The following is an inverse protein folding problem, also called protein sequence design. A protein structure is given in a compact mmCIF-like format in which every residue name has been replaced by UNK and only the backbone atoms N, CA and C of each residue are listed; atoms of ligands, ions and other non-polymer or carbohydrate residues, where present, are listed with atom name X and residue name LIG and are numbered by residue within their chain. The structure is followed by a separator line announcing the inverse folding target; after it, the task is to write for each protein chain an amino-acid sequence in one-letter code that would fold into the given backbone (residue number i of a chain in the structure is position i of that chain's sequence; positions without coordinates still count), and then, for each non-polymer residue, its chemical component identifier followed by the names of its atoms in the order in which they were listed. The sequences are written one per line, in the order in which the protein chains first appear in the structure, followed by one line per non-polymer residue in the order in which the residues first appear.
data_IF_868223240775
#
_entry.id   IF_868223240775
#
_cell.length_a   1.000
_cell.length_b   1.000
_cell.length_c   1.000
_cell.angle_alpha   90.00
_cell.angle_beta   90.00
_cell.angle_gamma   90.00
#
_symmetry.space_group_name_H-M   'P 1'
#
loop_
_entity.id
_entity.type
_entity.pdbx_description
1 polymer ?
#
# COMPACT_ATOMS: atom_id res chain seq x y z
N UNK A 1 -19.27 -7.26 8.82
CA UNK A 1 -18.20 -6.47 8.45
C UNK A 1 -17.80 -4.88 8.31
N UNK A 2 -19.42 -3.99 8.76
CA UNK A 2 -19.31 -3.08 9.09
C UNK A 2 -19.17 -2.28 10.16
N UNK A 3 -18.51 -3.24 11.28
CA UNK A 3 -18.58 -2.06 12.67
C UNK A 3 -17.24 -1.72 12.80
N UNK A 4 -16.13 -1.82 11.46
CA UNK A 4 -14.59 -1.63 11.87
C UNK A 4 -14.54 -0.16 10.72
N UNK A 5 -15.86 0.32 10.52
CA UNK A 5 -15.65 1.62 9.97
C UNK A 5 -15.80 2.92 10.68
N UNK A 6 -16.32 2.69 11.65
CA UNK A 6 -16.41 3.98 12.66
C UNK A 6 -15.50 5.08 13.62
N UNK A 7 -14.07 4.33 13.45
CA UNK A 7 -13.46 5.21 14.14
C UNK A 7 -11.95 4.90 13.54
N UNK A 8 -12.12 5.81 12.59
CA UNK A 8 -10.24 5.67 12.12
C UNK A 8 -9.72 7.34 12.01
N UNK A 9 -8.34 6.95 12.57
CA UNK A 9 -7.63 8.60 12.54
C UNK A 9 -7.36 9.25 11.07
N UNK A 10 -7.74 10.09 10.67
CA UNK A 10 -7.56 10.57 9.66
C UNK A 10 -6.83 12.04 10.21
N UNK A 11 -5.97 12.36 9.33
CA UNK A 11 -5.10 13.46 9.71
C UNK A 11 -6.39 14.71 8.56
N UNK A 12 -6.36 15.79 9.95
CA UNK A 12 -7.07 16.98 9.52
C UNK A 12 -6.43 18.79 9.14
N UNK A 13 -4.86 18.18 9.96
CA UNK A 13 -4.07 18.98 10.05
C UNK A 13 -2.65 19.26 10.39
N UNK A 14 -1.59 19.84 9.74
CA UNK A 14 -0.01 19.99 9.79
C UNK A 14 0.20 21.51 9.91
N UNK A 15 0.35 21.60 11.41
CA UNK A 15 0.83 22.93 11.37
C UNK A 15 2.25 23.21 11.83
N UNK A 16 3.45 23.90 11.32
CA UNK A 16 4.80 24.21 11.04
C UNK A 16 4.69 25.67 11.11
N UNK A 17 5.90 25.88 12.24
CA UNK A 17 5.88 27.50 12.64
C UNK A 17 7.14 27.67 12.65
N UNK A 18 8.25 28.41 12.02
CA UNK A 18 9.42 29.25 11.48
C UNK A 18 10.03 27.86 11.10
N UNK A 19 9.72 27.16 10.08
CA UNK A 19 10.63 26.24 9.44
C UNK A 19 11.95 27.16 8.81
N UNK A 20 12.81 26.29 9.18
CA UNK A 20 14.20 27.51 8.64
C UNK A 20 14.28 28.21 9.76
N UNK A 21 13.56 29.20 10.29
CA UNK A 21 13.70 30.50 10.62
C UNK A 21 12.63 31.36 10.14
N UNK A 22 11.94 30.94 9.04
CA UNK A 22 11.38 31.94 8.62
C UNK A 22 9.83 31.46 7.93
N UNK A 23 9.63 30.40 8.05
CA UNK A 23 8.48 30.46 7.58
C UNK A 23 7.36 29.18 8.19
N UNK A 24 5.88 30.10 8.47
CA UNK A 24 5.28 29.53 8.72
C UNK A 24 3.85 28.68 8.07
N UNK A 25 3.43 27.50 7.77
CA UNK A 25 2.69 27.18 7.24
C UNK A 25 1.30 26.66 8.07
N UNK A 26 0.48 26.64 7.50
CA UNK A 26 -0.85 25.31 8.10
C UNK A 26 -1.20 24.75 6.84
N UNK A 27 -0.95 23.37 7.03
CA UNK A 27 -1.84 22.53 5.71
C UNK A 27 -3.17 21.53 6.54
N UNK A 28 -4.07 21.45 5.51
CA UNK A 28 -4.53 22.35 4.71
C UNK A 28 -4.68 23.97 4.78
N UNK A 29 -4.32 25.09 4.26
CA UNK A 29 -4.33 26.62 4.15
C UNK A 29 -6.00 27.26 3.95
N UNK A 30 -6.77 26.12 3.59
CA UNK A 30 -8.11 26.33 3.51
C UNK A 30 -9.54 24.91 4.32
N UNK A 31 -10.30 25.29 4.54
CA UNK A 31 -11.22 24.41 5.05
C UNK A 31 -11.49 23.17 3.92
N UNK A 32 -10.49 22.27 3.63
CA UNK A 32 -10.88 21.42 3.17
C UNK A 32 -11.09 19.83 3.13
N UNK A 33 -11.29 18.97 2.94
CA UNK A 33 -12.00 17.67 3.79
C UNK A 33 -10.04 17.01 2.87
N UNK A 34 -9.38 16.64 3.43
CA UNK A 34 -8.06 15.74 3.39
C UNK A 34 -7.96 14.78 3.28
N UNK A 35 -9.05 13.91 3.93
CA UNK A 35 -9.42 12.93 4.41
C UNK A 35 -8.66 11.45 3.38
N UNK A 36 -8.38 11.67 2.40
CA UNK A 36 -8.22 10.89 1.34
C UNK A 36 -6.99 11.74 0.55
N UNK A 37 -6.75 12.93 0.65
CA UNK A 37 -5.19 13.56 -0.58
C UNK A 37 -5.73 14.70 0.16
N UNK A 38 -4.03 15.05 -0.10
CA UNK A 38 -3.73 16.33 0.14
C UNK A 38 -2.25 16.23 -0.67
N UNK A 39 -2.45 17.74 -1.14
CA UNK A 39 -1.55 17.89 -2.33
C UNK A 39 -0.54 19.10 -1.85
N UNK A 40 0.46 19.10 -1.63
CA UNK A 40 1.52 20.15 -1.05
C UNK A 40 2.26 20.86 -2.21
N UNK A 41 2.21 22.29 -2.79
CA UNK A 41 2.64 22.56 -3.91
C UNK A 41 3.41 23.94 -3.23
N UNK A 42 4.62 24.38 -4.17
CA UNK A 42 4.98 26.15 -3.64
C UNK A 42 6.54 25.56 -4.58
N UNK A 43 6.97 26.78 -4.71
CA UNK A 43 8.17 27.34 -4.96
C UNK A 43 9.38 26.31 -4.55
N UNK A 44 10.90 26.07 -5.15
CA UNK A 44 11.85 25.47 -4.88
C UNK A 44 12.09 26.25 -3.38
N UNK A 45 13.27 25.62 -2.83
CA UNK A 45 13.22 25.66 -1.39
C UNK A 45 12.25 26.34 -0.42
N UNK A 46 11.18 26.23 -0.27
CA UNK A 46 9.48 26.51 0.51
C UNK A 46 10.12 25.43 1.64
N UNK A 47 9.96 24.19 1.63
CA UNK A 47 10.46 22.98 2.61
C UNK A 47 9.39 21.86 2.48
N UNK A 48 8.73 21.84 1.12
CA UNK A 48 7.76 21.08 0.85
C UNK A 48 8.40 19.18 1.15
N UNK A 49 9.99 18.88 0.60
CA UNK A 49 10.37 17.96 0.89
C UNK A 49 10.63 17.28 2.44
N UNK A 50 11.04 18.72 3.01
CA UNK A 50 11.55 18.90 4.58
C UNK A 50 10.04 18.78 5.24
N UNK A 51 8.87 19.07 5.25
CA UNK A 51 7.75 19.21 5.19
C UNK A 51 7.40 17.48 5.60
N UNK A 52 7.09 17.10 4.35
CA UNK A 52 6.50 15.64 4.25
C UNK A 52 7.84 14.89 5.29
N UNK A 53 9.26 14.75 4.95
CA UNK A 53 10.30 13.95 6.28
C UNK A 53 9.76 14.60 7.32
N UNK A 54 10.12 15.41 7.82
CA UNK A 54 9.10 15.97 9.43
C UNK A 54 8.71 14.96 9.88
N UNK A 55 7.18 15.05 9.09
CA UNK A 55 6.12 14.36 9.21
C UNK A 55 6.37 12.91 9.45
N UNK A 56 7.05 12.21 8.98
CA UNK A 56 7.36 10.72 8.72
C UNK A 56 7.81 10.85 9.88
N UNK A 57 9.13 11.28 9.97
CA UNK A 57 9.85 11.44 11.16
C UNK A 57 9.52 11.63 12.52
N UNK A 58 7.85 12.62 12.58
CA UNK A 58 7.71 12.70 13.84
C UNK A 58 6.79 11.69 14.34
N UNK A 59 5.97 11.06 13.44
CA UNK A 59 5.18 9.87 14.01
C UNK A 59 5.51 8.39 13.35
N UNK A 60 6.71 8.21 12.88
CA UNK A 60 7.85 7.13 12.84
C UNK A 60 7.71 6.53 14.22
N UNK A 61 7.72 5.27 14.66
CA UNK A 61 7.73 4.72 15.65
C UNK A 61 8.66 3.56 16.44
N UNK A 62 9.33 3.82 14.89
CA UNK A 62 10.80 2.62 14.72
C UNK A 62 12.11 2.90 15.77
N UNK A 63 11.97 1.88 16.68
CA UNK A 63 13.16 2.19 17.58
C UNK A 63 14.61 2.39 17.39
N UNK A 64 16.04 3.62 17.68
CA UNK A 64 17.01 3.38 17.85
C UNK A 64 17.77 3.79 15.86
N UNK A 65 16.36 3.59 15.18
CA UNK A 65 16.34 4.49 13.77
C UNK A 65 16.33 5.63 13.67
N UNK A 66 16.99 6.52 14.15
CA UNK A 66 17.70 7.80 14.38
C UNK A 66 16.15 8.93 13.54
N UNK A 67 15.25 8.80 13.15
CA UNK A 67 14.16 9.61 12.78
C UNK A 67 14.41 10.94 13.51
N UNK A 68 13.90 10.82 15.17
CA UNK A 68 13.81 11.58 16.10
C UNK A 68 15.22 12.71 16.30
N UNK A 69 16.11 11.92 15.73
CA UNK A 69 17.62 13.04 15.43
C UNK A 69 17.58 13.73 14.11
N UNK A 70 16.57 13.05 13.45
CA UNK A 70 16.36 13.88 11.81
C UNK A 70 15.71 15.07 12.49
N UNK A 71 14.39 14.81 13.29
CA UNK A 71 14.13 16.05 13.64
C UNK A 71 14.97 17.46 14.41
N UNK A 72 15.89 16.59 15.35
CA UNK A 72 16.77 17.85 15.82
C UNK A 72 17.58 18.44 14.68
N UNK A 73 17.60 17.45 14.04
CA UNK A 73 18.88 17.95 12.55
C UNK A 73 17.82 19.17 12.18
N UNK A 74 17.15 19.67 12.14
CA UNK A 74 15.67 20.46 11.34
C UNK A 74 15.54 21.48 12.19
N UNK A 75 15.49 23.27 11.51
CA UNK A 75 15.33 23.73 12.30
C UNK A 75 14.06 24.28 12.10
N UNK A 76 13.30 24.11 13.56
CA UNK A 76 11.56 24.91 13.46
C UNK A 76 11.26 25.04 14.69
N UNK A 77 10.25 25.95 15.01
CA UNK A 77 9.99 26.31 16.22
C UNK A 77 8.65 25.54 16.84
N UNK A 78 7.55 24.72 15.71
CA UNK A 78 6.47 24.33 16.06
C UNK A 78 6.60 22.69 14.76
N UNK A 79 6.60 22.07 15.05
CA UNK A 79 5.86 20.97 14.01
C UNK A 79 5.05 20.01 14.79
N UNK A 80 3.87 20.23 14.20
CA UNK A 80 2.93 19.23 14.84
C UNK A 80 1.68 19.04 13.99
N UNK A 81 0.80 17.60 14.03
CA UNK A 81 -0.05 16.76 13.40
C UNK A 81 -1.26 16.23 14.23
N UNK A 82 -2.29 17.07 13.47
CA UNK A 82 -3.53 17.28 14.04
C UNK A 82 -4.72 16.01 13.28
N UNK A 83 -5.20 15.24 13.97
CA UNK A 83 -6.19 14.20 13.74
C UNK A 83 -7.59 14.56 14.01
N UNK A 84 -8.67 13.93 12.99
CA UNK A 84 -9.93 14.11 13.72
C UNK A 84 -10.91 13.72 14.83
N UNK A 85 -10.30 12.92 15.96
CA UNK A 85 -10.31 12.92 17.20
C UNK A 85 -9.81 13.86 18.06
N UNK A 86 -9.31 15.06 18.12
CA UNK A 86 -8.60 15.79 18.61
C UNK A 86 -7.33 16.00 18.68
N UNK A 87 -6.75 14.59 18.38
CA UNK A 87 -5.15 14.55 18.71
C UNK A 87 -4.52 15.14 17.80
N UNK A 88 -2.87 15.78 18.67
CA UNK A 88 -1.88 16.45 18.24
C UNK A 88 -1.15 15.87 18.69
N UNK A 89 0.14 15.13 17.64
CA UNK A 89 1.15 14.96 18.06
C UNK A 89 2.36 15.89 17.03
N UNK A 90 3.13 16.16 18.31
CA UNK A 90 4.27 17.51 17.61
C UNK A 90 5.53 17.84 18.08
N UNK A 91 6.39 18.53 17.62
CA UNK A 91 7.84 18.46 18.42
C UNK A 91 7.65 20.30 18.67
N UNK A 92 8.20 20.35 19.72
CA UNK A 92 8.66 22.26 19.64
C UNK A 92 9.65 22.51 20.59
N UNK A 93 10.25 23.72 20.17
CA UNK A 93 11.06 24.61 20.30
C UNK A 93 10.36 26.03 20.98
N UNK A 94 11.68 26.46 22.04
CA UNK A 94 10.98 28.14 22.43
C UNK A 94 11.41 29.02 21.35
N UNK A 95 12.60 28.52 20.67
CA UNK A 95 12.95 29.52 19.28
C UNK A 95 12.80 28.49 18.15
N UNK A 96 13.21 28.66 16.73
CA UNK A 96 13.72 27.90 16.10
C UNK A 96 15.31 27.92 15.44
N UNK A 97 15.46 26.79 16.35
CA UNK A 97 17.38 26.74 16.55
C UNK A 97 17.08 24.73 16.13
N UNK A 98 18.20 24.76 16.37
CA UNK A 98 18.70 22.93 16.17
C UNK A 98 19.04 22.51 17.42
N UNK A 99 18.56 20.50 17.27
CA UNK A 99 18.98 19.71 18.44
C UNK A 99 17.70 20.15 19.32
N UNK A 100 17.85 19.72 20.84
CA UNK A 100 17.07 20.08 21.53
C UNK A 100 15.28 19.96 21.48
N UNK A 101 14.71 19.30 21.72
CA UNK A 101 13.24 19.81 21.11
C UNK A 101 12.06 18.87 22.36
N UNK A 102 11.16 19.57 22.40
CA UNK A 102 10.23 18.90 23.44
C UNK A 102 9.33 18.05 22.37
N UNK A 103 9.02 16.63 22.76
CA UNK A 103 8.22 16.00 21.90
C UNK A 103 6.69 15.68 23.00
N UNK A 104 5.92 15.52 22.26
CA UNK A 104 4.47 15.26 22.80
C UNK A 104 3.22 15.41 22.59
N UNK A 105 2.23 14.42 23.03
CA UNK A 105 1.37 14.18 22.67
C UNK A 105 -0.07 14.91 23.08
N UNK A 106 -1.01 15.59 22.75
CA UNK A 106 -1.69 16.07 23.34
C UNK A 106 -3.43 15.85 22.75
N UNK A 107 -4.39 15.94 23.22
CA UNK A 107 -6.32 15.75 22.87
C UNK A 107 -6.68 16.99 23.60
N UNK A 108 -7.69 17.47 22.47
CA UNK A 108 -8.16 18.65 22.83
C UNK A 108 -7.64 20.12 23.76
N UNK A 109 -6.02 19.96 23.25
CA UNK A 109 -5.35 20.92 23.73
C UNK A 109 -4.54 20.54 24.97
N UNK A 110 -5.43 19.57 25.65
CA UNK A 110 -4.35 19.19 26.88
C UNK A 110 -3.30 18.11 26.16
N UNK A 111 -2.20 18.02 27.17
CA UNK A 111 -0.80 17.49 26.86
C UNK A 111 -0.99 16.26 27.74
N UNK A 112 -1.20 15.16 27.06
CA UNK A 112 -1.31 14.37 27.35
C UNK A 112 -0.24 13.21 28.25
N UNK A 113 1.16 13.38 27.09
CA UNK A 113 2.93 12.86 27.36
C UNK A 113 3.25 13.88 26.95
N UNK A 114 4.86 14.09 27.55
CA UNK A 114 5.71 15.30 26.66
C UNK A 114 6.75 14.74 27.21
N UNK A 115 7.98 14.91 26.34
CA UNK A 115 9.34 14.56 27.36
C UNK A 115 9.96 15.48 26.36
N UNK A 116 11.55 16.05 26.86
CA UNK A 116 12.54 17.04 26.09
C UNK A 116 13.66 15.86 25.50
N UNK A 117 13.47 15.39 24.22
CA UNK A 117 14.94 15.05 23.68
C UNK A 117 15.83 15.58 23.89
N UNK A 118 16.63 15.65 24.68
CA UNK A 118 18.44 15.75 24.58
C UNK A 118 18.97 15.76 23.01
N UNK A 119 19.57 16.49 22.21
CA UNK A 119 20.20 16.32 21.39
C UNK A 119 21.91 16.75 21.72
N UNK A 120 22.68 15.89 21.05
CA UNK A 120 24.29 16.30 21.42
C UNK A 120 24.75 17.29 20.56
N UNK A 121 25.87 17.91 20.36
CA UNK A 121 26.98 18.53 19.87
C UNK A 121 26.68 18.20 17.91
N UNK A 122 26.06 17.44 17.63
CA UNK A 122 26.10 16.57 16.64
C UNK A 122 24.50 16.71 16.14
N UNK A 123 23.90 17.43 16.73
CA UNK A 123 22.39 17.06 16.91
C UNK A 123 21.48 15.66 17.01
N UNK A 124 22.31 14.49 17.29
CA UNK A 124 21.67 13.16 17.57
C UNK A 124 21.19 13.02 19.30
N UNK A 125 19.80 12.35 19.01
CA UNK A 125 19.27 12.09 20.14
C UNK A 125 19.69 10.75 20.98
N UNK A 126 20.42 10.93 22.25
CA UNK A 126 20.70 9.72 22.94
C UNK A 126 19.91 9.47 23.77
N UNK A 127 19.00 8.32 24.11
CA UNK A 127 18.26 8.55 25.33
C UNK A 127 19.36 6.96 26.14
N UNK A 128 19.22 7.05 27.31
CA UNK A 128 20.27 5.99 28.16
C UNK A 128 19.06 5.15 28.53
N UNK A 129 19.40 3.65 27.95
CA UNK A 129 18.28 2.50 28.22
C UNK A 129 18.29 2.67 29.91
N UNK A 130 16.51 2.45 30.10
CA UNK A 130 16.08 2.48 31.57
C UNK A 130 16.02 4.03 32.15
N UNK A 131 16.68 4.67 31.68
CA UNK A 131 16.30 6.18 32.34
C UNK A 131 14.56 6.52 32.66
N UNK A 132 14.44 7.40 33.33
CA UNK A 132 13.16 8.03 33.03
C UNK A 132 12.74 8.38 32.06
N UNK A 133 13.41 9.21 31.22
CA UNK A 133 13.32 9.97 30.08
C UNK A 133 13.07 8.54 28.84
N UNK A 134 13.87 7.62 28.74
CA UNK A 134 13.45 6.14 27.91
C UNK A 134 12.06 5.74 28.27
N UNK A 135 11.71 5.35 29.34
CA UNK A 135 10.54 5.32 29.65
C UNK A 135 9.33 5.93 29.55
N UNK A 136 9.56 7.14 29.27
CA UNK A 136 8.65 7.79 28.98
C UNK A 136 8.39 8.25 27.54
N UNK A 137 9.83 8.21 26.55
CA UNK A 137 9.61 7.98 25.36
C UNK A 137 9.20 6.55 24.68
N UNK A 138 8.93 5.53 25.26
CA UNK A 138 8.57 4.52 25.14
C UNK A 138 7.62 4.51 25.13
N UNK A 139 6.83 4.73 25.97
CA UNK A 139 5.26 5.30 26.37
C UNK A 139 4.76 5.81 25.34
N UNK A 140 5.11 6.98 24.83
CA UNK A 140 5.18 8.09 23.81
C UNK A 140 4.98 7.19 22.54
N UNK A 141 6.24 6.30 22.18
CA UNK A 141 5.86 5.09 21.15
C UNK A 141 4.84 4.34 21.09
N UNK A 142 4.41 3.31 22.11
CA UNK A 142 3.07 2.72 22.42
C UNK A 142 2.16 3.26 21.98
N UNK A 143 1.87 4.47 22.98
CA UNK A 143 0.96 5.23 22.45
C UNK A 143 0.34 5.40 20.89
N UNK A 144 1.80 6.02 20.39
CA UNK A 144 1.31 5.85 18.67
C UNK A 144 0.95 4.69 17.93
N UNK A 145 2.06 3.57 18.54
CA UNK A 145 1.80 2.02 18.06
C UNK A 145 0.03 1.88 18.40
N UNK A 146 -0.17 1.80 19.32
CA UNK A 146 -1.84 1.92 19.55
C UNK A 146 -2.56 2.51 18.81
N UNK A 147 -2.74 3.65 18.11
CA UNK A 147 -3.51 4.35 16.93
C UNK A 147 -3.43 3.70 15.68
N UNK A 148 -2.98 2.37 15.69
CA UNK A 148 -2.55 1.43 14.77
C UNK A 148 -3.03 2.10 13.20
N UNK A 149 -1.50 3.58 13.16
CA UNK A 149 -1.27 4.25 11.94
C UNK A 149 0.09 3.60 10.88
N UNK A 150 -0.20 3.24 10.02
CA UNK A 150 1.36 2.74 9.14
C UNK A 150 1.62 3.94 8.47
N UNK A 151 2.58 4.43 8.53
CA UNK A 151 3.19 5.69 7.44
C UNK A 151 4.13 4.73 6.55
N UNK A 152 3.60 5.10 5.29
CA UNK A 152 4.72 4.99 4.14
C UNK A 152 5.28 6.29 3.49
N UNK A 153 6.47 6.74 3.59
CA UNK A 153 7.29 7.47 2.68
C UNK A 153 7.71 7.03 1.77
N UNK A 154 7.13 7.27 0.11
CA UNK A 154 8.60 7.26 -0.90
C UNK A 154 8.89 8.85 -1.29
N UNK A 155 10.57 8.73 -1.17
CA UNK A 155 10.88 10.04 -1.84
C UNK A 155 11.04 9.84 -3.56
N UNK A 156 11.54 11.38 -3.25
CA UNK A 156 12.19 11.30 -5.00
C UNK A 156 12.70 10.57 -5.90
N UNK A 157 13.85 10.01 -4.83
CA UNK A 157 14.58 8.66 -5.53
C UNK A 157 13.93 7.60 -5.78
N UNK A 158 12.27 7.44 -4.79
CA UNK A 158 11.67 5.85 -5.32
C UNK A 158 11.76 4.97 -3.88
N UNK A 159 12.82 5.53 -2.88
CA UNK A 159 12.88 4.36 -1.93
C UNK A 159 11.97 4.49 -0.96
N UNK A 160 11.78 3.39 -0.35
CA UNK A 160 10.25 3.60 0.59
C UNK A 160 10.73 3.38 2.16
N UNK A 161 10.25 4.38 2.66
CA UNK A 161 10.50 4.41 4.40
C UNK A 161 9.10 3.94 4.93
N UNK A 162 9.06 2.99 6.04
CA UNK A 162 8.18 2.55 6.92
C UNK A 162 8.30 3.04 8.30
N UNK A 163 6.81 3.50 9.09
CA UNK A 163 6.89 3.61 10.17
C UNK A 163 7.22 2.91 11.67
N UNK A 164 6.95 1.70 11.20
CA UNK A 164 6.72 -0.09 12.26
C UNK A 164 8.35 -0.06 12.58
N UNK A 165 8.44 -0.45 13.93
CA UNK A 165 9.08 -1.69 14.18
C UNK A 165 8.46 -2.86 14.60
N UNK A 166 8.80 -4.24 14.25
CA UNK A 166 8.15 -5.19 14.82
C UNK A 166 9.45 -6.15 14.71
N UNK A 167 9.43 -6.96 16.17
CA UNK A 167 10.26 -8.41 16.22
C UNK A 167 10.03 -9.34 15.20
N UNK A 168 8.47 -9.00 14.59
CA UNK A 168 8.08 -10.23 13.44
C UNK A 168 8.52 -9.85 12.25
N UNK A 169 9.82 -8.91 11.94
CA UNK A 169 10.48 -8.30 10.65
C UNK A 169 11.22 -9.17 10.98
N UNK A 170 12.20 -9.45 11.88
CA UNK A 170 13.36 -11.21 12.01
C UNK A 170 13.18 -12.28 11.49
N UNK A 171 11.56 -12.27 11.92
CA UNK A 171 11.15 -13.95 11.01
C UNK A 171 10.98 -13.24 9.33
N UNK A 172 10.82 -11.92 8.66
CA UNK A 172 10.50 -11.83 7.56
C UNK A 172 12.24 -11.36 6.73
N UNK A 173 13.41 -11.87 7.66
CA UNK A 173 14.67 -11.66 6.86
C UNK A 173 15.03 -11.85 5.46
N UNK A 174 13.78 -12.66 4.47
CA UNK A 174 13.79 -12.77 2.98
C UNK A 174 13.54 -11.42 2.24
N UNK A 175 13.23 -11.27 2.93
CA UNK A 175 12.46 -9.48 1.91
C UNK A 175 13.60 -8.49 2.29
N UNK A 176 14.24 -8.40 1.23
CA UNK A 176 15.24 -7.18 1.15
C UNK A 176 14.31 -6.21 0.89
N UNK A 177 14.36 -5.48 2.10
CA UNK A 177 13.59 -3.86 2.51
C UNK A 177 15.30 -3.14 2.96
N UNK A 178 16.34 -2.91 2.28
CA UNK A 178 17.38 -2.42 2.28
C UNK A 178 16.77 -1.18 2.88
N UNK A 179 16.57 -0.33 3.97
CA UNK A 179 16.69 0.91 4.36
C UNK A 179 17.66 1.43 4.84
N UNK A 180 18.35 2.46 4.53
CA UNK A 180 20.08 2.91 4.43
C UNK A 180 20.12 3.05 6.31
N UNK A 181 19.24 2.93 7.30
CA UNK A 181 19.09 3.01 8.69
C UNK A 181 19.88 1.64 8.85
N UNK A 182 19.46 0.64 8.42
CA UNK A 182 20.05 -0.97 8.92
C UNK A 182 21.45 -0.84 8.28
N UNK A 183 22.35 0.07 7.29
CA UNK A 183 23.85 0.65 6.47
C UNK A 183 24.48 1.57 7.75
N UNK A 184 23.55 2.30 8.24
CA UNK A 184 24.44 3.26 9.09
C UNK A 184 25.13 2.66 10.45
N UNK A 185 25.21 1.92 10.76
CA UNK A 185 26.00 0.90 11.90
C UNK A 185 27.11 0.28 11.27
N UNK A 186 27.73 0.07 10.53
CA UNK A 186 28.85 0.07 10.00
C UNK A 186 29.95 1.12 9.52
N UNK A 187 30.58 1.72 10.89
CA UNK A 187 31.23 3.12 10.30
C UNK A 187 32.41 2.55 9.29
N UNK A 188 32.89 3.56 9.01
CA UNK A 188 33.99 4.44 7.97
C UNK A 188 35.08 3.36 7.26
N UNK A 189 34.14 2.74 6.22
CA UNK A 189 35.03 2.65 5.43
C UNK A 189 34.09 2.89 3.84
N UNK A 190 34.18 3.20 2.71
CA UNK A 190 34.12 3.55 1.47
C UNK A 190 32.86 3.76 0.83
N UNK A 191 33.02 5.35 1.46
CA UNK A 191 31.83 6.46 1.07
C UNK A 191 32.15 6.53 -0.30
N UNK A 192 32.72 5.70 -1.39
CA UNK A 192 32.74 6.07 -2.83
C UNK A 192 32.44 4.98 -3.63
N UNK A 193 33.16 3.74 -3.02
CA UNK A 193 32.63 2.47 -4.25
C UNK A 193 31.06 2.29 -3.56
N UNK A 194 30.68 2.11 -2.61
CA UNK A 194 29.37 1.77 -2.03
C UNK A 194 28.61 2.99 -2.76
N UNK A 195 28.82 3.98 -2.96
CA UNK A 195 27.93 5.34 -3.52
C UNK A 195 27.74 5.24 -5.06
N UNK A 196 28.96 3.93 -5.70
CA UNK A 196 29.03 3.92 -7.22
C UNK A 196 27.98 2.49 -7.50
N UNK A 197 28.38 1.34 -6.47
CA UNK A 197 27.30 0.12 -6.21
C UNK A 197 25.77 0.43 -5.97
N UNK A 198 25.68 1.86 -5.39
CA UNK A 198 24.29 2.31 -4.83
C UNK A 198 23.56 2.83 -5.80
N UNK A 199 24.32 3.35 -7.01
CA UNK A 199 23.81 4.06 -8.10
C UNK A 199 23.67 3.04 -8.95
N UNK A 200 24.34 1.74 -9.08
CA UNK A 200 23.75 0.78 -10.20
C UNK A 200 23.03 -0.03 -9.60
N UNK A 201 22.51 0.16 -8.22
CA UNK A 201 21.29 -0.49 -7.29
C UNK A 201 20.34 0.19 -7.19
N UNK A 202 20.60 1.93 -7.65
CA UNK A 202 19.24 2.59 -7.22
C UNK A 202 17.88 2.59 -8.22
N UNK A 203 17.93 1.62 -9.16
CA UNK A 203 16.90 1.62 -10.39
C UNK A 203 16.57 0.18 -10.28
N UNK A 204 16.91 -0.80 -9.14
CA UNK A 204 16.56 -2.27 -9.49
C UNK A 204 15.42 -2.39 -9.19
N UNK A 205 14.69 -2.95 -10.44
CA UNK A 205 13.54 -3.40 -10.49
C UNK A 205 13.33 -4.42 -10.25
N UNK A 206 14.36 -5.01 -10.38
CA UNK A 206 13.55 -7.16 -9.88
C UNK A 206 13.39 -6.76 -8.88
N UNK A 207 14.44 -6.61 -7.75
CA UNK A 207 13.62 -7.20 -6.31
C UNK A 207 12.41 -6.31 -6.30
N UNK A 208 11.92 -5.01 -6.99
CA UNK A 208 10.50 -4.73 -6.64
C UNK A 208 9.61 -5.48 -7.66
N UNK A 209 9.59 -6.11 -8.20
CA UNK A 209 8.94 -7.14 -9.21
C UNK A 209 8.79 -8.53 -7.90
N UNK A 210 9.99 -9.24 -8.11
CA UNK A 210 9.71 -9.97 -7.04
C UNK A 210 9.40 -10.04 -5.68
N UNK A 211 9.26 -8.71 -5.01
CA UNK A 211 8.44 -8.14 -3.97
C UNK A 211 6.81 -8.56 -4.37
N UNK A 212 6.62 -7.90 -5.71
CA UNK A 212 4.88 -7.86 -6.64
C UNK A 212 4.86 -9.43 -6.05
N UNK A 213 5.29 -9.77 -6.92
CA UNK A 213 5.56 -11.37 -6.74
C UNK A 213 4.71 -12.35 -5.82
N UNK A 214 5.61 -11.92 -4.55
CA UNK A 214 5.77 -12.72 -3.37
C UNK A 214 4.32 -12.55 -2.54
N UNK A 215 4.11 -11.12 -2.94
CA UNK A 215 2.66 -10.15 -2.59
C UNK A 215 1.55 -10.68 -3.08
N UNK A 216 1.64 -11.12 -4.37
CA UNK A 216 0.68 -11.98 -5.18
C UNK A 216 0.05 -13.48 -4.36
N UNK A 217 1.23 -13.84 -4.54
CA UNK A 217 1.20 -15.60 -3.89
C UNK A 217 0.85 -15.57 -2.30
N UNK A 218 1.47 -14.48 -1.67
CA UNK A 218 0.96 -14.81 -0.28
C UNK A 218 -0.56 -14.74 -0.38
N UNK A 219 -1.31 -13.30 -1.04
CA UNK A 219 -2.91 -13.22 -1.65
C UNK A 219 -3.44 -14.38 -1.83
N UNK A 220 -2.90 -15.08 -2.93
CA UNK A 220 -3.56 -16.69 -3.54
C UNK A 220 -3.45 -17.42 -2.40
N UNK A 221 -2.39 -17.59 -1.50
CA UNK A 221 -2.32 -18.76 -0.59
C UNK A 221 -3.36 -18.21 0.55
N UNK A 222 -3.26 -16.72 1.20
CA UNK A 222 -4.16 -16.58 1.98
C UNK A 222 -5.86 -16.48 1.87
N UNK A 223 -6.02 -16.87 0.20
CA UNK A 223 -7.70 -16.68 -0.53
C UNK A 223 -7.69 -18.05 -0.58
N UNK A 224 -6.62 -19.25 -0.75
CA UNK A 224 -6.98 -20.49 -0.86
C UNK A 224 -7.21 -21.22 0.06
N UNK A 225 -6.11 -20.69 1.32
CA UNK A 225 -6.49 -22.09 2.45
C UNK A 225 -7.94 -21.74 3.07
N UNK A 226 -8.60 -20.82 2.68
CA UNK A 226 -10.37 -20.29 2.59
C UNK A 226 -11.21 -21.54 1.95
N UNK A 227 -10.57 -22.38 0.47
CA UNK A 227 -10.86 -22.69 0.08
C UNK A 227 -10.58 -24.31 -0.10
N UNK A 228 -9.35 -24.56 0.16
CA UNK A 228 -9.00 -25.60 0.47
C UNK A 228 -9.40 -27.04 1.24
N UNK A 229 -10.36 -26.24 2.04
CA UNK A 229 -11.06 -27.35 2.78
C UNK A 229 -12.63 -28.10 1.98
N UNK A 230 -12.18 -27.54 0.90
CA UNK A 230 -13.56 -28.10 -0.48
C UNK A 230 -13.55 -29.44 -0.76
N UNK A 231 -12.32 -30.01 -1.61
CA UNK A 231 -12.35 -31.06 -2.26
C UNK A 231 -12.83 -32.49 -1.27
N UNK A 232 -12.65 -32.55 -0.32
CA UNK A 232 -12.90 -33.83 0.78
C UNK A 232 -14.41 -33.09 1.07
N UNK A 233 -14.61 -32.05 1.46
CA UNK A 233 -16.17 -31.31 1.67
C UNK A 233 -16.99 -31.82 0.78
N UNK A 234 -17.11 -31.62 -1.00
CA UNK A 234 -17.30 -31.78 -2.17
C UNK A 234 -17.66 -33.22 -1.76
N UNK A 235 -16.82 -34.38 -1.55
CA UNK A 235 -16.68 -35.59 -2.20
C UNK A 235 -17.90 -36.36 -0.92
N UNK A 236 -17.53 -35.46 0.45
CA UNK A 236 -18.50 -35.47 1.84
C UNK A 236 -20.15 -35.37 1.80
N UNK A 237 -20.07 -34.13 1.28
CA UNK A 237 -21.62 -33.87 0.73
C UNK A 237 -21.98 -34.23 -0.45
N UNK A 238 -21.17 -34.69 -1.30
CA UNK A 238 -22.04 -35.83 -2.57
C UNK A 238 -22.67 -36.94 -1.79
N UNK A 239 -21.59 -37.74 -0.91
CA UNK A 239 -22.08 -38.77 -0.17
C UNK A 239 -23.19 -38.03 0.57
N UNK A 240 -23.02 -37.48 1.22
CA UNK A 240 -24.53 -36.86 2.19
C UNK A 240 -25.67 -36.66 1.44
N UNK A 241 -25.14 -35.81 0.27
CA UNK A 241 -26.31 -35.29 -0.69
C UNK A 241 -27.03 -36.77 -0.69
N UNK A 242 -26.32 -37.59 -1.97
CA UNK A 242 -26.83 -39.21 -2.49
C UNK A 242 -27.30 -39.75 -1.30
N UNK A 243 -27.14 -40.32 0.15
CA UNK A 243 -27.82 -40.85 1.11
C UNK A 243 -28.94 -39.98 1.76
N UNK A 244 -29.44 -38.42 1.81
CA UNK A 244 -30.13 -37.79 1.68
C UNK A 244 -31.43 -37.77 0.95
N UNK A 245 -31.18 -38.29 -0.33
CA UNK A 245 -31.98 -38.18 -1.81
C UNK A 245 -33.29 -38.68 -1.16
N UNK A 246 -33.11 -40.31 -0.63
CA UNK A 246 -33.84 -40.88 0.12
C UNK A 246 -34.79 -40.45 1.19
N UNK A 247 -34.43 -39.44 1.57
CA UNK A 247 -35.35 -38.45 2.65
C UNK A 247 -35.79 -37.22 2.87
N UNK A 248 -35.25 -35.90 1.84
CA UNK A 248 -35.22 -34.60 2.07
C UNK A 248 -35.62 -33.74 1.04
N UNK A 249 -36.82 -32.98 1.37
CA UNK A 249 -37.46 -32.05 0.57
C UNK A 249 -36.09 -30.94 0.25
N UNK A 250 -34.79 -31.15 0.09
CA UNK A 250 -34.13 -30.00 -0.49
C UNK A 250 -34.28 -29.27 -1.71
N UNK A 251 -33.89 -28.17 -2.14
CA UNK A 251 -34.35 -27.45 -3.26
C UNK A 251 -33.30 -27.92 -4.45
N UNK A 252 -34.13 -29.37 -4.82
CA UNK A 252 -33.03 -29.10 -6.17
C UNK A 252 -33.22 -28.18 -7.50
N UNK A 253 -31.99 -27.79 -7.66
CA UNK A 253 -31.90 -27.00 -8.82
C UNK A 253 -32.43 -27.54 -9.75
N UNK A 254 -33.33 -27.07 -10.47
CA UNK A 254 -33.68 -27.41 -12.11
C UNK A 254 -32.67 -27.23 -13.21
N UNK A 255 -32.96 -28.30 -14.02
CA UNK A 255 -32.36 -27.76 -15.23
C UNK A 255 -31.50 -26.22 -15.65
N UNK A 256 -32.05 -25.93 -15.82
CA UNK A 256 -31.99 -24.35 -16.10
C UNK A 256 -31.28 -23.58 -15.49
N UNK A 257 -31.66 -23.19 -14.33
CA UNK A 257 -30.93 -22.61 -13.30
C UNK A 257 -29.08 -23.42 -13.14
N UNK A 258 -28.92 -24.86 -13.26
CA UNK A 258 -27.66 -25.67 -13.32
C UNK A 258 -27.13 -25.05 -14.46
N UNK A 259 -27.66 -24.70 -15.71
CA UNK A 259 -27.44 -23.84 -16.85
C UNK A 259 -26.96 -22.21 -17.14
N UNK A 260 -27.86 -22.02 -16.18
CA UNK A 260 -27.53 -20.51 -16.12
C UNK A 260 -26.63 -20.47 -14.83
N UNK A 261 -26.43 -21.11 -14.15
CA UNK A 261 -24.84 -20.97 -12.91
C UNK A 261 -23.93 -20.99 -13.46
N UNK A 262 -23.70 -22.38 -14.80
CA UNK A 262 -22.71 -22.47 -15.30
C UNK A 262 -22.18 -21.38 -16.23
N UNK A 263 -23.34 -21.37 -16.74
CA UNK A 263 -22.87 -19.52 -17.68
C UNK A 263 -22.46 -18.72 -17.00
N UNK A 264 -22.70 -18.14 -15.96
CA UNK A 264 -22.38 -16.92 -15.25
C UNK A 264 -20.57 -17.58 -14.31
N UNK A 265 -20.21 -18.73 -14.12
CA UNK A 265 -19.00 -18.92 -13.50
C UNK A 265 -18.41 -18.93 -15.18
N UNK A 266 -18.68 -19.39 -16.13
CA UNK A 266 -17.83 -19.50 -17.94
C UNK A 266 -17.69 -17.95 -17.89
N UNK A 267 -18.69 -16.94 -17.51
CA UNK A 267 -17.68 -15.29 -17.50
C UNK A 267 -16.94 -15.04 -16.85
N UNK A 268 -17.52 -15.38 -15.66
CA UNK A 268 -16.24 -15.05 -14.39
C UNK A 268 -14.61 -15.78 -14.34
N UNK A 269 -14.42 -16.99 -15.22
CA UNK A 269 -13.34 -18.38 -15.04
C UNK A 269 -12.06 -17.25 -15.81
N UNK A 270 -12.89 -16.81 -17.02
CA UNK A 270 -11.20 -16.11 -17.93
C UNK A 270 -10.14 -15.78 -17.43
N UNK A 271 -9.94 -14.31 -16.69
CA UNK A 271 -9.32 -14.26 -15.69
C UNK A 271 -8.37 -14.56 -14.80
N UNK A 272 -9.04 -15.23 -14.29
CA UNK A 272 -8.25 -16.18 -13.09
C UNK A 272 -7.92 -17.16 -14.27
N UNK A 273 -8.24 -18.13 -14.74
CA UNK A 273 -6.77 -18.83 -15.95
C UNK A 273 -5.52 -18.02 -16.56
N UNK A 274 -6.11 -16.87 -17.36
CA UNK A 274 -5.11 -16.21 -17.99
C UNK A 274 -4.36 -15.91 -16.56
N UNK A 275 -4.23 -15.94 -15.78
CA UNK A 275 -2.86 -15.32 -14.26
C UNK A 275 -2.87 -16.36 -13.63
N UNK A 276 -3.21 -17.50 -14.24
CA UNK A 276 -2.81 -19.40 -13.22
C UNK A 276 -3.40 -19.19 -11.68
N UNK A 277 -4.31 -18.48 -11.39
CA UNK A 277 -4.74 -18.61 -9.69
C UNK A 277 -5.78 -19.98 -10.68
N UNK A 278 -6.50 -20.40 -11.46
CA UNK A 278 -6.91 -21.23 -11.56
C UNK A 278 -7.15 -22.51 -12.71
N UNK A 279 -6.65 -23.42 -12.64
CA UNK A 279 -6.75 -24.44 -13.85
C UNK A 279 -7.86 -24.53 -14.95
N UNK A 280 -7.30 -25.15 -16.01
CA UNK A 280 -8.45 -25.01 -17.20
C UNK A 280 -9.95 -26.54 -16.21
N UNK A 281 -10.88 -25.69 -16.64
CA UNK A 281 -12.43 -26.55 -16.11
C UNK A 281 -12.77 -27.03 -17.84
N UNK A 282 -13.13 -27.78 -17.63
CA UNK A 282 -14.31 -28.88 -18.37
C UNK A 282 -15.18 -28.63 -18.32
N UNK A 283 -15.74 -26.62 -19.01
CA UNK A 283 -17.35 -26.55 -18.57
C UNK A 283 -17.87 -27.34 -19.70
N UNK A 284 -17.35 -27.89 -21.00
CA UNK A 284 -18.34 -27.82 -22.07
C UNK A 284 -18.88 -30.03 -21.80
N UNK A 285 -17.89 -30.20 -21.25
CA UNK A 285 -18.89 -31.48 -20.68
C UNK A 285 -19.54 -31.28 -19.73
N UNK A 286 -19.59 -30.71 -18.66
CA UNK A 286 -20.27 -30.68 -17.37
C UNK A 286 -21.31 -29.66 -18.32
N UNK A 287 -21.57 -29.27 -19.59
CA UNK A 287 -22.52 -28.50 -20.54
C UNK A 287 -23.33 -29.36 -21.00
N UNK A 288 -22.39 -30.19 -21.56
CA UNK A 288 -23.32 -31.30 -22.28
C UNK A 288 -24.21 -32.06 -21.43
N UNK A 289 -23.28 -32.67 -19.92
CA UNK A 289 -23.87 -33.76 -19.56
C UNK A 289 -25.24 -32.74 -19.05
N UNK A 290 -25.69 -31.56 -18.50
CA UNK A 290 -26.75 -31.03 -18.07
C UNK A 290 -27.57 -31.14 -18.91
N UNK A 291 -27.28 -30.68 -20.16
CA UNK A 291 -28.22 -31.19 -21.68
C UNK A 291 -28.86 -32.13 -22.24
N UNK A 292 -27.81 -33.66 -21.43
CA UNK A 292 -28.39 -34.69 -21.99
C UNK A 292 -29.28 -35.50 -21.20
N UNK A 293 -29.12 -34.85 -19.97
CA UNK A 293 -30.29 -35.46 -18.73
C UNK A 293 -31.73 -35.14 -19.19
N UNK A 294 -32.55 -36.31 -19.53
CA UNK A 294 -33.69 -36.23 -19.78
C UNK A 294 -34.81 -36.36 -18.51
N UNK A 295 -34.55 -37.30 -17.91
CA UNK A 295 -35.15 -37.70 -16.61
C UNK A 295 -35.07 -36.89 -15.37
N UNK A 296 -36.33 -36.89 -14.50
CA UNK A 296 -36.20 -36.06 -13.35
C UNK A 296 -35.36 -36.50 -12.52
N UNK A 297 -34.89 -38.18 -12.14
CA UNK A 297 -33.99 -38.50 -11.67
C UNK A 297 -32.63 -38.69 -11.89
N UNK A 298 -32.21 -38.19 -13.01
CA UNK A 298 -30.91 -37.75 -13.64
C UNK A 298 -30.92 -35.99 -13.26
N UNK A 299 -31.71 -35.69 -13.19
CA UNK A 299 -31.63 -34.23 -13.08
C UNK A 299 -31.40 -34.19 -11.77
N UNK A 300 -32.00 -34.55 -10.87
CA UNK A 300 -31.88 -34.27 -9.43
C UNK A 300 -30.39 -34.85 -8.96
N UNK A 301 -30.27 -36.27 -9.40
CA UNK A 301 -28.56 -36.50 -9.52
C UNK A 301 -27.72 -36.13 -9.99
N UNK A 302 -27.78 -35.23 -11.16
CA UNK A 302 -26.87 -34.32 -11.32
C UNK A 302 -26.94 -32.85 -10.53
N UNK A 303 -28.19 -32.46 -10.09
CA UNK A 303 -27.99 -31.39 -9.70
C UNK A 303 -27.19 -31.46 -7.88
N UNK A 304 -27.54 -32.69 -7.80
CA UNK A 304 -26.80 -33.50 -5.97
C UNK A 304 -25.01 -33.47 -6.27
N UNK A 305 -24.75 -33.36 -7.53
CA UNK A 305 -23.26 -33.43 -8.21
C UNK A 305 -22.97 -32.28 -8.28
N UNK A 306 -23.62 -31.51 -9.12
CA UNK A 306 -23.22 -30.24 -9.88
C UNK A 306 -23.31 -29.38 -9.41
N UNK A 307 -24.32 -29.26 -8.10
CA UNK A 307 -24.25 -28.09 -7.20
C UNK A 307 -22.85 -27.50 -6.29
N UNK A 308 -22.81 -28.81 -5.68
CA UNK A 308 -21.68 -28.47 -4.60
C UNK A 308 -20.06 -28.24 -5.05
N UNK A 309 -20.04 -28.52 -6.69
CA UNK A 309 -18.99 -28.43 -7.30
C UNK A 309 -18.62 -26.89 -7.67
N UNK A 310 -19.88 -27.06 -8.31
CA UNK A 310 -20.47 -25.38 -8.88
C UNK A 310 -20.41 -24.36 -7.61
N UNK A 311 -20.59 -24.54 -6.52
CA UNK A 311 -21.04 -23.87 -5.49
C UNK A 311 -19.09 -23.66 -4.89
N UNK A 312 -18.60 -24.68 -4.95
CA UNK A 312 -16.83 -24.69 -4.66
C UNK A 312 -16.24 -23.77 -5.52
N UNK A 313 -16.76 -24.15 -6.53
CA UNK A 313 -15.68 -23.13 -7.57
C UNK A 313 -16.35 -21.56 -7.53
N UNK A 314 -16.98 -21.24 -7.41
CA UNK A 314 -18.16 -20.06 -7.18
C UNK A 314 -17.12 -19.61 -5.52
N UNK A 315 -17.13 -20.52 -4.94
CA UNK A 315 -16.50 -19.82 -3.46
C UNK A 315 -14.60 -19.82 -3.85
N UNK A 316 -14.04 -20.33 -4.77
CA UNK A 316 -12.63 -20.43 -4.87
C UNK A 316 -12.41 -19.02 -5.58
N UNK A 317 -13.42 -18.85 -6.63
CA UNK A 317 -13.47 -17.65 -7.37
C UNK A 317 -13.21 -16.11 -6.48
N UNK A 318 -14.80 -16.62 -5.69
CA UNK A 318 -14.99 -15.50 -4.28
C UNK A 318 -13.64 -15.36 -3.59
N UNK A 319 -12.94 -15.93 -3.36
CA UNK A 319 -12.02 -15.94 -2.53
C UNK A 319 -10.62 -15.13 -3.00
N UNK A 320 -10.87 -15.41 -4.78
CA UNK A 320 -9.34 -14.90 -5.09
C UNK A 320 -9.79 -13.46 -5.89
N UNK A 321 -11.14 -13.16 -5.92
CA UNK A 321 -11.73 -11.98 -6.77
C UNK A 321 -10.61 -10.74 -6.22
N UNK A 322 -10.44 -10.53 -5.40
CA UNK A 322 -9.64 -9.71 -4.85
C UNK A 322 -8.37 -9.13 -5.48
N UNK A 323 -7.57 -10.51 -4.99
CA UNK A 323 -6.13 -10.35 -5.73
C UNK A 323 -6.59 -9.98 -7.08
N UNK A 324 -6.88 -11.23 -8.36
CA UNK A 324 -7.66 -11.12 -9.43
C UNK A 324 -7.65 -9.58 -9.99
N UNK A 325 -8.53 -8.86 -9.54
CA UNK A 325 -8.99 -7.89 -9.60
C UNK A 325 -7.95 -6.45 -9.44
N UNK A 326 -6.91 -6.83 -8.37
CA UNK A 326 -5.71 -5.84 -7.99
C UNK A 326 -4.64 -6.31 -9.13
N UNK A 327 -4.56 -7.39 -9.34
CA UNK A 327 -3.52 -7.76 -10.84
C UNK A 327 -4.13 -7.23 -11.76
N UNK A 328 -5.45 -7.26 -12.61
CA UNK A 328 -6.11 -6.80 -13.77
C UNK A 328 -5.82 -5.24 -13.61
N UNK A 329 -6.05 -4.48 -12.70
CA UNK A 329 -6.17 -3.20 -12.56
C UNK A 329 -4.35 -2.41 -12.72
N UNK A 330 -4.09 -3.47 -12.26
CA UNK A 330 -2.67 -3.24 -12.26
C UNK A 330 -1.97 -3.06 -13.54
N UNK A 331 -2.16 -4.27 -14.19
CA UNK A 331 -1.68 -4.34 -15.71
C UNK A 331 -2.62 -3.61 -16.68
N UNK A 332 -3.56 -3.51 -16.32
CA UNK A 332 -4.38 -2.34 -17.32
C UNK A 332 -3.45 -0.99 -17.27
N UNK A 333 -3.24 -0.80 -15.68
CA UNK A 333 -3.08 0.49 -15.52
C UNK A 333 -1.22 0.85 -16.23
N UNK A 334 -0.48 -0.34 -15.86
CA UNK A 334 0.81 -0.15 -16.66
C UNK A 334 0.61 -0.36 -17.85
N UNK A 335 0.01 -1.24 -18.68
CA UNK A 335 0.24 -1.20 -20.16
C UNK A 335 -0.63 0.24 -20.82
N UNK A 336 -1.36 0.48 -20.41
CA UNK A 336 -1.95 1.88 -20.68
C UNK A 336 -1.06 3.12 -20.56
N UNK A 337 0.06 3.11 -19.55
CA UNK A 337 1.05 3.99 -19.55
C UNK A 337 1.80 3.71 -20.84
N UNK A 338 2.68 2.67 -20.86
CA UNK A 338 3.58 1.84 -21.53
C UNK A 338 3.16 2.34 -23.24
N UNK A 339 4.46 2.86 -23.76
CA UNK A 339 4.32 2.41 -25.45
C UNK A 339 5.04 1.49 -26.29
N UNK A 340 4.21 0.54 -27.44
CA UNK A 340 4.84 -0.53 -27.91
C UNK A 340 5.37 -1.34 -26.75
N UNK A 341 5.29 -1.54 -25.55
CA UNK A 341 5.71 -2.67 -24.41
C UNK A 341 4.36 -2.60 -23.57
N UNK A 342 4.18 -4.21 -23.09
CA UNK A 342 2.94 -5.12 -22.42
C UNK A 342 3.83 -5.54 -21.05
N UNK A 343 3.14 -5.10 -20.09
CA UNK A 343 3.27 -6.25 -18.96
C UNK A 343 2.43 -7.81 -19.09
N UNK A 344 2.28 -8.86 -18.89
CA UNK A 344 1.88 -9.96 -18.54
C UNK A 344 2.17 -10.50 -17.02
N UNK A 345 1.24 -11.37 -16.59
CA UNK A 345 1.52 -11.71 -15.27
C UNK A 345 1.26 -13.61 -15.74
N UNK A 346 1.55 -14.21 -14.80
CA UNK A 346 1.39 -15.82 -14.78
C UNK A 346 1.59 -16.53 -13.20
N UNK A 347 1.22 -17.06 -12.60
CA UNK A 347 1.61 -17.03 -11.09
C UNK A 347 2.57 -18.23 -10.95
N UNK A 348 2.78 -19.13 -12.38
CA UNK A 348 3.96 -19.96 -12.00
C UNK A 348 5.34 -18.92 -13.02
N UNK A 349 5.11 -18.35 -13.83
CA UNK A 349 6.23 -17.38 -14.48
C UNK A 349 6.81 -16.06 -14.07
N UNK A 350 5.79 -15.77 -12.92
CA UNK A 350 5.45 -14.26 -12.88
C UNK A 350 5.32 -13.09 -13.49
N UNK A 351 5.86 -12.33 -13.34
CA UNK A 351 5.67 -10.86 -14.43
C UNK A 351 6.82 -10.93 -15.67
N UNK A 352 6.42 -10.78 -16.89
CA UNK A 352 7.03 -11.25 -18.37
C UNK A 352 6.55 -9.66 -18.96
N UNK A 353 8.04 -9.21 -19.62
CA UNK A 353 7.75 -7.56 -20.58
C UNK A 353 7.60 -8.38 -21.93
N UNK A 354 6.77 -7.46 -22.83
CA UNK A 354 6.60 -8.50 -24.26
C UNK A 354 6.48 -7.23 -25.24
N UNK A 355 6.96 -7.29 -26.14
CA UNK A 355 6.85 -5.78 -26.95
C UNK A 355 6.04 -6.22 -28.27
N UNK A 356 4.34 -5.33 -28.10
CA UNK A 356 3.48 -5.75 -28.77
C UNK A 356 3.55 -5.76 -30.37
N UNK A 357 4.62 -5.35 -31.12
CA UNK A 357 4.86 -5.68 -31.87
C UNK A 357 4.61 -6.93 -32.95
N UNK A 358 5.77 -7.77 -32.21
CA UNK A 358 6.34 -9.26 -32.37
C UNK A 358 6.20 -10.36 -31.38
N UNK A 359 5.47 -9.44 -30.27
CA UNK A 359 5.28 -10.73 -29.28
C UNK A 359 6.73 -11.22 -28.19
N UNK A 360 7.68 -10.50 -28.66
CA UNK A 360 8.97 -11.47 -28.06
C UNK A 360 9.36 -11.07 -26.85
N UNK A 361 9.89 -11.76 -25.92
CA UNK A 361 9.86 -11.25 -24.98
C UNK A 361 11.50 -10.09 -24.41
N UNK A 362 10.88 -9.32 -23.92
CA UNK A 362 11.73 -8.20 -23.25
C UNK A 362 12.58 -8.59 -21.99
N UNK A 363 13.80 -7.79 -21.86
CA UNK A 363 14.21 -7.90 -20.58
C UNK A 363 13.21 -6.42 -19.49
N UNK A 364 13.21 -6.32 -18.48
CA UNK A 364 12.96 -5.31 -17.55
C UNK A 364 13.56 -3.79 -17.46
N UNK A 365 14.91 -4.22 -17.92
CA UNK A 365 16.11 -3.61 -18.25
C UNK A 365 15.75 -2.79 -19.22
N UNK A 366 15.00 -2.98 -20.28
CA UNK A 366 14.88 -2.52 -21.61
C UNK A 366 13.64 -1.43 -20.93
N UNK A 367 13.11 -0.93 -20.12
CA UNK A 367 12.16 -0.29 -19.94
C UNK A 367 13.04 1.60 -19.76
N UNK A 368 12.26 2.49 -20.49
CA UNK A 368 13.35 3.66 -19.98
C UNK A 368 13.66 4.05 -18.70
N UNK A 369 14.03 5.28 -18.30
CA UNK A 369 14.06 5.36 -17.14
C UNK A 369 12.19 5.86 -16.59
N UNK A 370 11.66 6.65 -17.18
CA UNK A 370 10.47 7.12 -16.66
C UNK A 370 9.66 5.84 -16.37
N UNK A 371 9.28 4.81 -17.59
CA UNK A 371 8.96 3.33 -16.94
C UNK A 371 9.33 2.50 -15.89
N UNK A 372 10.36 2.56 -15.58
CA UNK A 372 10.96 1.66 -14.44
C UNK A 372 10.66 3.03 -13.50
N UNK A 373 10.46 4.12 -13.39
CA UNK A 373 10.48 5.05 -11.90
C UNK A 373 8.86 4.82 -12.06
N UNK A 374 7.98 4.71 -12.76
CA UNK A 374 6.60 4.79 -12.76
C UNK A 374 6.45 3.19 -12.07
N UNK A 375 6.53 2.06 -12.78
CA UNK A 375 5.95 0.66 -12.37
C UNK A 375 6.80 0.79 -10.72
N UNK A 376 8.29 1.12 -10.67
CA UNK A 376 8.57 1.25 -9.26
C UNK A 376 7.61 1.94 -8.36
N UNK A 377 6.74 2.92 -8.60
CA UNK A 377 5.99 3.26 -7.73
C UNK A 377 4.84 2.87 -7.63
N UNK A 378 4.06 2.52 -8.82
CA UNK A 378 2.86 1.57 -8.87
C UNK A 378 3.00 0.17 -7.79
N UNK A 379 4.12 -0.30 -7.91
CA UNK A 379 4.57 -1.82 -7.69
C UNK A 379 4.74 -1.47 -5.93
N UNK A 380 5.55 -0.07 -5.49
CA UNK A 380 5.67 -0.25 -4.09
C UNK A 380 4.42 0.43 -4.02
N UNK A 381 3.52 1.39 -4.16
CA UNK A 381 2.36 1.65 -3.89
C UNK A 381 1.12 -0.08 -3.20
N UNK A 382 1.29 -0.27 -4.40
CA UNK A 382 0.13 -1.73 -4.09
C UNK A 382 0.69 -2.65 -3.05
N UNK A 383 2.04 -3.14 -2.83
CA UNK A 383 2.94 -3.75 -1.70
C UNK A 383 2.62 -3.21 -0.68
N UNK A 384 2.52 -2.10 -0.25
CA UNK A 384 2.41 -0.97 0.87
C UNK A 384 0.92 -1.00 1.70
N UNK A 385 0.01 -1.11 0.10
CA UNK A 385 -1.41 0.00 0.58
C UNK A 385 -2.07 -1.12 1.49
N UNK A 386 -1.79 -2.47 1.44
CA UNK A 386 -2.24 -3.16 2.43
C UNK A 386 -2.36 -3.01 3.95
N UNK A 387 -1.63 -2.47 4.36
CA UNK A 387 -0.82 -1.80 5.46
C UNK A 387 -1.17 -0.89 5.92
N UNK A 388 -0.63 0.45 4.90
CA UNK A 388 -0.85 1.57 4.52
C UNK A 388 -2.03 2.51 5.04
N UNK A 389 -1.95 3.19 6.26
CA UNK A 389 -2.84 4.44 6.91
C UNK A 389 -2.89 5.18 6.27
N UNK A 390 -1.56 5.45 6.27
CA UNK A 390 -0.87 7.12 5.15
C UNK A 390 0.29 6.89 4.29
N UNK A 391 0.18 7.79 3.04
CA UNK A 391 1.16 7.24 2.36
C UNK A 391 1.57 8.46 1.64
N UNK A 392 2.66 9.19 2.06
CA UNK A 392 3.43 10.16 1.63
C UNK A 392 4.17 10.31 0.55
N UNK A 393 4.23 10.69 -0.46
CA UNK A 393 4.96 10.44 -1.99
C UNK A 393 5.40 12.04 -2.35
N UNK A 394 6.80 11.52 -2.43
CA UNK A 394 7.94 13.68 -2.55
C UNK A 394 8.07 13.11 -4.44
N UNK A 395 7.44 14.29 -5.10
CA UNK A 395 7.29 14.74 -6.29
C UNK A 395 7.29 13.60 -7.43
N UNK A 396 5.86 12.74 -7.39
CA UNK A 396 5.63 11.65 -7.95
C UNK A 396 5.96 11.79 -9.14
N UNK A 397 5.68 13.51 -10.13
CA UNK A 397 5.95 13.06 -11.46
C UNK A 397 7.10 12.61 -11.91
N UNK A 398 8.23 12.74 -10.82
CA UNK A 398 9.58 12.95 -11.67
C UNK A 398 9.96 11.65 -12.71
N UNK A 399 10.44 12.00 -13.95
CA UNK A 399 10.32 11.33 -14.91
C UNK A 399 9.18 10.84 -15.74
N UNK A 400 8.29 11.27 -15.56
CA UNK A 400 6.71 11.35 -16.02
C UNK A 400 6.76 12.24 -17.19
N UNK A 401 6.13 11.58 -18.77
CA UNK A 401 5.62 12.69 -19.14
C UNK A 401 4.11 13.10 -19.23
N UNK A 402 3.83 14.36 -19.41
CA UNK A 402 2.37 15.29 -19.30
C UNK A 402 1.43 14.21 -19.28
N UNK A 403 1.10 13.35 -20.32
CA UNK A 403 -0.20 12.51 -20.55
C UNK A 403 0.34 11.40 -19.10
N UNK A 404 0.77 11.23 -18.99
CA UNK A 404 0.94 9.84 -17.47
C UNK A 404 0.78 10.82 -16.69
N UNK A 405 1.23 11.99 -15.90
CA UNK A 405 1.23 13.00 -14.89
C UNK A 405 -0.42 13.49 -14.51
N UNK A 406 -1.29 13.14 -15.95
CA UNK A 406 -2.82 13.48 -15.61
C UNK A 406 -3.25 12.36 -15.03
N UNK A 407 -3.12 11.07 -15.27
CA UNK A 407 -3.62 9.94 -14.69
C UNK A 407 -2.99 9.57 -13.83
N UNK A 408 -2.20 9.97 -12.99
CA UNK A 408 -1.04 9.38 -11.90
C UNK A 408 -1.80 9.79 -10.52
N UNK A 409 -2.74 10.19 -10.21
CA UNK A 409 -2.94 10.85 -8.71
C UNK A 409 -4.57 9.58 -9.27
N UNK A 410 -5.28 9.69 -9.95
CA UNK A 410 -6.32 9.30 -9.80
C UNK A 410 -5.85 7.33 -9.95
N UNK A 411 -5.11 7.12 -10.75
CA UNK A 411 -4.25 5.64 -10.68
C UNK A 411 -4.24 5.33 -9.16
N UNK A 412 -2.99 6.16 -8.04
CA UNK A 412 -2.96 5.52 -7.26
C UNK A 412 -3.80 5.69 -6.02
N UNK A 413 -5.52 7.16 -6.46
CA UNK A 413 -6.98 6.62 -5.84
C UNK A 413 -6.98 5.42 -5.67
N UNK A 414 -7.45 4.91 -7.32
CA UNK A 414 -8.65 3.77 -7.91
C UNK A 414 -7.08 2.34 -7.24
N UNK A 415 -6.16 2.52 -6.76
CA UNK A 415 -5.95 0.87 -6.53
C UNK A 415 -5.82 1.59 -4.75
N UNK A 416 -5.90 2.27 -4.13
CA UNK A 416 -6.05 2.67 -2.65
C UNK A 416 -8.18 2.49 -2.23
N UNK A 417 -8.96 2.18 -3.53
CA UNK A 417 -10.24 2.61 -3.65
C UNK A 417 -10.87 2.11 -2.33
N UNK A 418 -10.98 0.67 -2.37
CA UNK A 418 -10.95 -0.36 -1.15
C UNK A 418 -10.47 -0.05 -0.15
N UNK A 419 -9.18 0.58 -0.09
CA UNK A 419 -8.68 1.09 1.44
C UNK A 419 -8.61 2.29 2.09
N UNK A 420 -8.93 2.77 3.26
CA UNK A 420 -8.77 3.69 3.70
C UNK A 420 -7.43 4.54 3.88
N UNK A 421 -6.39 4.31 2.80
CA UNK A 421 -5.38 5.26 2.64
C UNK A 421 -5.62 7.33 2.29
N UNK A 422 -5.00 7.47 3.10
CA UNK A 422 -4.48 9.20 3.03
C UNK A 422 -3.56 9.36 2.17
N UNK A 423 -3.50 9.88 1.03
CA UNK A 423 -2.28 10.22 0.49
C UNK A 423 -2.13 11.67 0.68
N UNK A 424 -0.55 11.99 1.09
CA UNK A 424 0.47 13.07 1.03
C UNK A 424 1.36 13.57 0.23
N UNK A 425 1.15 14.34 -1.12
CA UNK A 425 1.74 14.33 -1.64
C UNK A 425 2.64 15.94 -1.94
N UNK A 426 4.11 15.81 -2.11
CA UNK A 426 4.60 16.81 -2.49
C UNK A 426 4.81 17.05 -4.03
N UNK A 427 4.71 17.82 -4.83
CA UNK A 427 5.02 18.09 -6.31
C UNK A 427 5.50 19.85 -6.65
N UNK A 428 5.63 19.45 -7.79
CA UNK A 428 6.20 21.28 -8.59
C UNK A 428 5.12 20.92 -10.07
N UNK A 429 4.74 19.99 -10.35
CA UNK A 429 3.44 19.71 -11.35
C UNK A 429 2.11 20.44 -11.39
N UNK A 430 1.89 21.88 -12.21
CA UNK A 430 0.89 22.03 -11.89
C UNK A 430 -0.06 21.31 -12.89
N UNK A 431 0.59 20.55 -13.65
CA UNK A 431 -0.67 19.79 -14.43
C UNK A 431 -0.89 18.68 -13.55
N UNK A 432 -0.66 18.18 -12.74
CA UNK A 432 -1.03 16.83 -11.45
C UNK A 432 -1.94 18.07 -10.30
N UNK A 433 -1.60 19.04 -9.80
CA UNK A 433 -2.41 20.04 -9.48
C UNK A 433 -4.08 20.80 -10.06
N UNK A 434 -4.10 20.65 -11.26
CA UNK A 434 -5.29 21.40 -11.90
C UNK A 434 -6.27 20.44 -11.59
N UNK A 435 -6.27 19.24 -11.55
CA UNK A 435 -7.33 18.27 -11.86
C UNK A 435 -7.41 18.43 -10.17
N UNK A 436 -7.05 18.44 -9.60
CA UNK A 436 -7.47 18.47 -7.70
C UNK A 436 -7.50 19.51 -7.04
N UNK A 437 -7.93 20.93 -7.38
CA UNK A 437 -8.00 21.82 -6.66
C UNK A 437 -8.39 21.90 -5.38
N UNK A 438 -9.72 21.25 -4.78
CA UNK A 438 -10.25 21.08 -3.84
C UNK A 438 -9.27 20.72 -2.89
N UNK A 439 -8.08 19.65 -3.27
CA UNK A 439 -7.47 19.01 -2.51
C UNK A 439 -5.94 19.69 -2.05
N UNK A 440 -5.89 20.67 -2.24
CA UNK A 440 -4.46 21.39 -2.91
C UNK A 440 -4.08 22.55 -1.69
N UNK A 441 -2.99 22.69 -1.26
CA UNK A 441 -2.49 23.46 -0.68
C UNK A 441 -1.09 23.89 -0.92
N UNK A 442 -0.95 25.58 -1.32
CA UNK A 442 0.27 26.05 -1.36
C UNK A 442 0.97 26.26 -0.30
N UNK A 443 2.29 26.04 -0.41
CA UNK A 443 2.95 26.97 0.70
C UNK A 443 3.13 28.29 -0.14
N UNK A 444 2.59 29.28 1.09
CA UNK A 444 2.53 30.59 1.33
C UNK A 444 3.36 31.06 2.32
N UNK A 445 4.52 31.95 2.60
CA UNK A 445 4.55 32.24 3.63
C UNK A 445 3.93 33.14 4.31
N UNK A 446 3.59 33.27 5.70
CA UNK A 446 2.77 33.87 6.19
C UNK A 446 3.42 35.28 6.48
N UNK A 447 4.76 35.42 5.79
CA UNK A 447 5.55 36.05 6.41
C UNK A 447 6.72 36.79 5.13
N UNK A 448 6.47 36.54 4.29
CA UNK A 448 7.04 36.90 2.69
C UNK A 448 6.43 38.23 2.17
#
# INVERSE_FOLDING_TARGET
MEKKLENRLAITKIEVKELFGLYDYTLPNAESDISKLLIVYGDNGTGKTTILKLFFYLLATRDNSGYKSRLAETKFKKFSVHFQNGLEIGAYREEASLGTYEYFISKNKEKIKSIVLKSNANNTIQLEPGSKDNVIYLEILEYIRGLNITIFYLSDDRKILNSLTSERDEIRENKIIINESDIIFSKEYEKIAVKKMLNEQRLALEPAIERLIDWVRNKVISGSRKGEQNSQVIFSNIIKNYITLSNSESPIKDKKSLQIELSNLEEKIPPYINFGLLDKLDTQGIRNSIKNAKTEEQIKFLSTVISPFLESINAKLNALEYVSKTINIFLQTVNDYFAGKRIEFHLSTGFSLKQISNNESLDFNWLSSGEKQLLLLLINTITSADDATIFIIDEPEISLNIKWQRKLIKTLLDFSKEKNIQFILATHSFELLSAYKNSITKLVSENA
#
